data_IF_883311999400
#
_entry.id   IF_883311999400
#
_cell.length_a   1.000
_cell.length_b   1.000
_cell.length_c   1.000
_cell.angle_alpha   90.00
_cell.angle_beta   90.00
_cell.angle_gamma   90.00
#
_symmetry.space_group_name_H-M   'P 1'
#
loop_
_entity.id
_entity.type
_entity.pdbx_description
1 polymer ?
#
# COMPACT_ATOMS: atom_id res chain seq x y z
N UNK A 1 -32.47 -11.85 18.96
CA UNK A 1 -31.65 -11.07 18.39
C UNK A 1 -30.19 -11.41 17.39
N UNK A 2 -30.16 -11.88 16.99
CA UNK A 2 -28.85 -12.13 16.10
C UNK A 2 -28.02 -11.34 15.73
N UNK A 3 -26.58 -11.07 16.32
CA UNK A 3 -25.83 -10.28 16.09
C UNK A 3 -24.27 -10.80 16.16
N UNK A 4 -23.89 -10.93 14.90
CA UNK A 4 -21.99 -10.83 14.30
C UNK A 4 -21.80 -10.62 13.37
N UNK A 5 -20.22 -10.20 13.98
CA UNK A 5 -19.36 -9.95 13.12
C UNK A 5 -19.02 -8.12 12.75
N UNK A 6 -18.50 -7.02 13.38
CA UNK A 6 -17.29 -6.36 12.93
C UNK A 6 -18.51 -5.30 12.29
N UNK A 7 -19.32 -4.36 13.52
CA UNK A 7 -20.52 -3.27 13.42
C UNK A 7 -19.67 -1.97 12.11
N UNK A 8 -19.29 -1.91 11.72
CA UNK A 8 -19.18 -0.67 10.65
C UNK A 8 -20.88 -0.01 10.52
N UNK A 9 -20.74 1.04 11.14
CA UNK A 9 -22.09 1.79 11.18
C UNK A 9 -22.43 2.13 9.70
N UNK A 10 -22.94 1.62 8.93
CA UNK A 10 -23.77 1.66 7.63
C UNK A 10 -24.88 2.29 8.18
N UNK A 11 -25.46 3.90 8.44
CA UNK A 11 -26.52 3.74 8.69
C UNK A 11 -27.24 4.37 7.40
N UNK A 12 -28.13 3.81 6.87
CA UNK A 12 -28.96 4.89 6.13
C UNK A 12 -28.55 4.75 4.38
N UNK A 13 -29.17 4.54 3.65
CA UNK A 13 -28.93 5.26 1.87
C UNK A 13 -29.11 6.26 1.96
N UNK A 14 -29.32 7.59 2.95
CA UNK A 14 -29.30 8.72 2.63
C UNK A 14 -28.71 9.37 3.45
N UNK A 15 -28.08 10.28 3.49
CA UNK A 15 -27.11 11.35 3.81
C UNK A 15 -25.85 11.21 4.26
N UNK A 16 -25.10 12.31 4.14
CA UNK A 16 -23.70 12.80 4.71
C UNK A 16 -22.78 11.81 5.44
N UNK A 17 -21.52 11.53 5.19
CA UNK A 17 -20.47 11.17 5.81
C UNK A 17 -20.25 11.51 7.52
N UNK A 18 -21.01 10.79 8.12
CA UNK A 18 -20.84 10.72 9.92
C UNK A 18 -19.44 10.79 10.03
N UNK A 19 -18.85 12.33 10.42
CA UNK A 19 -17.40 12.68 10.91
C UNK A 19 -17.78 11.23 12.18
N UNK A 20 -16.42 11.32 12.51
CA UNK A 20 -16.16 10.27 13.24
C UNK A 20 -16.54 10.55 15.32
N UNK A 21 -16.69 12.15 14.89
CA UNK A 21 -17.00 13.24 16.54
C UNK A 21 -18.18 12.57 16.84
N UNK A 22 -19.37 12.96 15.19
CA UNK A 22 -20.97 13.07 15.11
C UNK A 22 -20.90 11.46 15.53
N UNK A 23 -20.30 10.41 15.20
CA UNK A 23 -21.18 9.00 15.19
C UNK A 23 -20.88 8.88 16.67
N UNK A 24 -19.33 9.02 16.91
CA UNK A 24 -19.48 9.01 18.58
C UNK A 24 -20.38 9.63 19.88
N UNK A 25 -20.75 10.71 19.47
CA UNK A 25 -21.70 11.02 19.92
C UNK A 25 -22.76 10.75 19.98
N UNK A 26 -23.17 10.39 19.26
CA UNK A 26 -24.61 9.09 18.88
C UNK A 26 -24.47 8.06 20.23
N UNK A 27 -23.18 7.55 20.00
CA UNK A 27 -22.94 6.16 20.96
C UNK A 27 -23.10 6.48 22.65
N UNK A 28 -22.61 7.94 22.59
CA UNK A 28 -22.14 8.38 23.90
C UNK A 28 -23.72 8.55 24.42
N UNK A 29 -24.61 9.11 23.62
CA UNK A 29 -26.28 9.39 24.66
C UNK A 29 -26.77 8.43 24.58
N UNK A 30 -27.09 7.38 23.53
CA UNK A 30 -27.30 6.20 23.81
C UNK A 30 -26.84 5.37 24.96
N UNK A 31 -25.81 5.82 25.59
CA UNK A 31 -25.25 4.97 26.48
C UNK A 31 -24.37 3.59 25.87
N UNK A 32 -24.27 3.36 24.81
CA UNK A 32 -23.69 2.78 24.24
C UNK A 32 -22.35 2.29 23.90
N UNK A 33 -21.24 3.58 24.52
CA UNK A 33 -20.09 4.00 24.41
C UNK A 33 -19.18 3.11 24.87
N UNK A 34 -19.13 2.16 25.93
CA UNK A 34 -18.69 0.93 26.75
C UNK A 34 -18.73 -0.20 26.23
N UNK A 35 -19.89 -0.40 25.21
CA UNK A 35 -20.24 -1.73 25.31
C UNK A 35 -20.17 -2.20 23.74
N UNK A 36 -19.60 -1.09 22.85
CA UNK A 36 -19.51 -0.74 21.56
C UNK A 36 -17.83 -0.45 21.13
N UNK A 37 -17.06 -1.73 20.27
CA UNK A 37 -15.89 -1.14 19.71
C UNK A 37 -15.99 -0.43 18.88
N UNK A 38 -15.54 1.05 18.77
CA UNK A 38 -15.80 2.35 18.09
C UNK A 38 -14.59 2.70 17.32
N UNK A 39 -14.36 2.55 16.03
CA UNK A 39 -13.67 2.27 15.30
C UNK A 39 -13.58 3.43 14.19
N UNK A 40 -12.55 4.39 13.82
CA UNK A 40 -12.06 5.08 12.60
C UNK A 40 -11.57 4.64 11.42
N UNK A 41 -11.69 4.52 10.23
CA UNK A 41 -10.44 4.12 9.29
C UNK A 41 -11.15 6.22 8.53
N UNK A 42 -9.83 6.83 8.24
CA UNK A 42 -9.54 7.35 7.38
C UNK A 42 -9.07 7.21 6.27
N UNK A 43 -9.97 8.33 5.35
CA UNK A 43 -9.89 8.02 3.79
C UNK A 43 -9.08 8.99 2.97
N UNK A 44 -8.64 10.31 3.92
CA UNK A 44 -8.24 11.72 3.61
C UNK A 44 -6.58 11.00 3.64
N UNK A 45 -5.62 10.99 2.58
CA UNK A 45 -4.30 10.45 1.95
C UNK A 45 -3.72 11.70 2.73
N UNK A 46 -3.76 13.08 3.09
CA UNK A 46 -2.62 13.64 2.95
C UNK A 46 -3.52 14.42 4.28
N UNK A 47 -4.07 15.77 3.96
CA UNK A 47 -4.75 17.02 4.43
C UNK A 47 -6.03 16.46 4.58
N UNK A 48 -6.16 15.68 6.40
CA UNK A 48 -7.39 15.44 6.60
C UNK A 48 -8.02 16.26 7.31
N UNK A 49 -9.09 16.39 7.68
CA UNK A 49 -10.40 17.08 8.59
C UNK A 49 -9.93 17.27 10.11
N UNK A 50 -9.64 18.08 10.96
CA UNK A 50 -9.99 17.40 12.55
C UNK A 50 -11.26 16.83 12.82
N UNK A 51 -12.40 16.83 12.20
CA UNK A 51 -13.03 15.97 12.58
C UNK A 51 -13.05 14.59 12.33
N UNK A 52 -12.44 13.86 11.84
CA UNK A 52 -11.72 12.49 12.12
C UNK A 52 -11.46 11.79 13.20
N UNK A 53 -10.85 12.71 14.18
CA UNK A 53 -10.17 12.47 15.43
C UNK A 53 -11.29 12.81 16.79
N UNK A 54 -11.81 11.57 17.09
CA UNK A 54 -11.91 11.22 18.16
C UNK A 54 -11.63 11.04 19.72
N UNK A 55 -11.34 11.42 20.53
CA UNK A 55 -11.06 11.00 21.62
C UNK A 55 -11.66 9.36 22.27
N UNK A 56 -12.61 8.91 22.28
CA UNK A 56 -13.59 8.07 22.61
C UNK A 56 -13.41 6.78 21.44
N UNK A 57 -12.44 6.88 20.23
CA UNK A 57 -12.63 5.58 19.77
C UNK A 57 -11.37 4.85 20.47
N UNK A 58 -11.99 3.48 20.11
CA UNK A 58 -10.55 2.63 20.28
C UNK A 58 -9.41 2.44 19.48
N UNK A 59 -10.04 2.64 18.28
CA UNK A 59 -8.83 2.49 16.78
C UNK A 59 -9.04 3.85 16.03
N UNK A 60 -7.87 4.09 15.85
CA UNK A 60 -7.75 4.81 14.40
C UNK A 60 -6.96 4.44 13.22
N UNK A 61 -7.48 4.09 12.07
CA UNK A 61 -6.80 3.38 11.12
C UNK A 61 -6.30 4.90 10.17
N UNK A 62 -4.95 4.78 9.62
CA UNK A 62 -4.80 5.86 9.24
C UNK A 62 -4.10 4.94 7.61
N UNK A 63 -4.16 6.41 6.74
CA UNK A 63 -3.75 5.58 5.45
C UNK A 63 -2.28 5.96 5.27
N UNK A 64 -1.96 7.33 6.04
CA UNK A 64 0.05 7.25 6.21
C UNK A 64 0.39 7.17 7.38
N UNK A 65 1.96 8.04 7.42
CA UNK A 65 2.08 8.18 8.28
C UNK A 65 2.19 9.78 8.80
N UNK A 66 1.80 10.56 7.86
CA UNK A 66 1.40 12.27 7.83
C UNK A 66 0.86 11.90 8.83
N UNK A 67 -0.54 11.19 8.25
CA UNK A 67 -2.17 11.56 9.20
C UNK A 67 -1.68 10.75 10.69
N UNK A 68 -0.91 9.80 10.55
CA UNK A 68 -0.66 9.67 11.95
C UNK A 68 -0.12 10.55 13.18
N UNK A 69 0.91 11.38 12.20
CA UNK A 69 1.59 12.27 13.46
C UNK A 69 1.04 13.56 13.72
N UNK A 70 -0.57 13.71 12.45
CA UNK A 70 -1.87 14.50 12.67
C UNK A 70 -2.16 14.22 13.77
N UNK A 71 -3.01 12.85 13.66
CA UNK A 71 -3.71 12.43 15.32
C UNK A 71 -3.40 12.22 15.74
N UNK A 72 -1.53 12.11 16.49
CA UNK A 72 -1.20 12.00 17.74
C UNK A 72 -1.00 13.68 18.26
N UNK A 73 -1.35 14.63 17.11
CA UNK A 73 -1.02 16.27 17.54
C UNK A 73 -2.55 16.53 18.04
N UNK A 74 -3.29 16.10 17.31
CA UNK A 74 -4.93 16.48 17.88
C UNK A 74 -5.83 16.04 19.29
N UNK A 75 -5.80 14.74 18.84
CA UNK A 75 -6.97 14.49 20.35
C UNK A 75 -6.58 12.94 20.26
N UNK A 76 -5.32 11.94 19.67
CA UNK A 76 -5.17 10.62 19.61
C UNK A 76 -3.83 9.92 20.56
N UNK A 77 -4.04 8.95 20.93
CA UNK A 77 -2.88 8.09 22.24
C UNK A 77 -2.47 7.27 20.97
N UNK A 78 -0.99 6.95 21.04
CA UNK A 78 -0.31 5.92 19.95
C UNK A 78 -0.80 5.15 20.17
N UNK A 79 -1.55 4.35 21.15
CA UNK A 79 -2.04 3.18 21.17
C UNK A 79 -3.44 3.16 20.82
N UNK A 80 -4.19 3.92 20.59
CA UNK A 80 -5.38 4.41 19.55
C UNK A 80 -5.08 3.78 17.87
N UNK A 81 -3.55 4.29 17.39
CA UNK A 81 -3.29 4.33 16.23
C UNK A 81 -2.35 3.53 15.29
N UNK A 82 -2.98 3.16 14.45
CA UNK A 82 -2.68 1.96 13.90
C UNK A 82 -1.96 2.45 12.19
N UNK A 83 -0.94 2.56 11.41
CA UNK A 83 -1.54 2.92 10.01
C UNK A 83 -0.69 1.60 9.09
N UNK A 84 -1.87 1.29 8.26
CA UNK A 84 -2.12 -0.04 7.75
C UNK A 84 -2.66 0.95 6.03
N UNK A 85 -2.94 2.19 5.25
CA UNK A 85 -2.97 2.52 4.80
C UNK A 85 -4.78 2.56 4.31
N UNK A 86 -5.05 2.99 3.06
CA UNK A 86 -6.42 2.96 2.83
C UNK A 86 -7.07 1.31 2.37
N UNK A 87 -8.34 1.36 2.92
CA UNK A 87 -9.05 0.15 2.67
C UNK A 87 -9.31 -0.24 1.36
N UNK A 88 -8.94 -1.05 0.28
CA UNK A 88 -8.75 -1.24 -0.54
C UNK A 88 -9.64 -3.30 -0.62
N UNK A 89 -10.60 -2.92 -1.82
CA UNK A 89 -11.32 -4.54 -1.73
C UNK A 89 -10.43 -5.62 -2.17
N UNK A 90 -10.38 -6.73 -1.54
CA UNK A 90 -9.31 -7.48 -1.68
C UNK A 90 -9.62 -8.11 -3.03
N UNK A 91 -10.00 -8.20 -3.87
CA UNK A 91 -10.34 -8.38 -5.64
C UNK A 91 -9.44 -7.54 -6.37
N UNK A 92 -8.75 -5.86 -5.69
CA UNK A 92 -7.72 -5.42 -6.53
C UNK A 92 -6.42 -5.63 -6.06
N UNK A 93 -6.05 -6.92 -4.48
CA UNK A 93 -5.08 -6.99 -4.24
C UNK A 93 -4.78 -8.23 -5.11
N UNK A 94 -3.81 -7.77 -6.30
CA UNK A 94 -3.06 -9.09 -7.31
C UNK A 94 -2.05 -9.65 -6.26
N UNK A 95 -1.92 -10.60 -6.64
CA UNK A 95 -0.64 -11.40 -6.34
C UNK A 95 1.08 -10.80 -6.73
N UNK A 96 2.29 -10.21 -6.28
CA UNK A 96 2.86 -10.11 -6.64
C UNK A 96 3.27 -10.78 -7.77
N UNK A 97 3.38 -12.00 -8.18
CA UNK A 97 3.91 -13.18 -8.48
C UNK A 97 2.99 -13.01 -10.27
N UNK A 98 1.72 -12.91 -10.11
CA UNK A 98 0.40 -12.38 -11.30
C UNK A 98 1.02 -11.43 -12.12
N UNK A 99 1.79 -10.37 -11.33
CA UNK A 99 1.88 -8.80 -11.72
C UNK A 99 3.58 -9.81 -12.44
N UNK A 100 4.06 -9.94 -11.85
CA UNK A 100 5.37 -10.45 -12.47
C UNK A 100 5.06 -11.27 -14.09
N UNK A 101 3.99 -12.05 -14.14
CA UNK A 101 3.87 -13.13 -15.36
C UNK A 101 3.61 -11.75 -16.53
N UNK A 102 2.84 -11.42 -16.53
CA UNK A 102 2.12 -10.64 -17.02
C UNK A 102 3.21 -9.64 -17.58
N UNK A 103 3.55 -8.70 -16.67
CA UNK A 103 4.69 -8.00 -17.20
C UNK A 103 5.79 -8.74 -18.08
N UNK A 104 6.22 -10.17 -17.57
CA UNK A 104 7.10 -10.94 -17.99
C UNK A 104 6.48 -11.45 -20.21
N UNK A 105 5.36 -11.52 -19.72
CA UNK A 105 4.38 -12.09 -21.54
C UNK A 105 4.68 -10.13 -22.16
N UNK A 106 4.26 -9.27 -21.52
CA UNK A 106 4.09 -7.38 -22.32
C UNK A 106 5.71 -7.31 -22.53
N UNK A 107 6.78 -7.81 -22.11
CA UNK A 107 8.29 -7.69 -22.31
C UNK A 107 8.74 -8.66 -22.77
N UNK A 108 7.64 -9.59 -23.27
CA UNK A 108 8.72 -10.94 -24.33
C UNK A 108 8.04 -10.44 -25.78
N UNK A 109 8.96 -10.61 -26.96
CA UNK A 109 8.42 -10.67 -28.14
C UNK A 109 8.72 -11.56 -28.77
N UNK A 110 7.48 -12.28 -29.19
CA UNK A 110 6.70 -13.40 -29.35
C UNK A 110 7.35 -13.82 -30.76
N UNK A 111 7.05 -12.82 -31.85
CA UNK A 111 7.65 -12.67 -33.23
C UNK A 111 9.44 -13.19 -33.12
N UNK A 112 9.91 -12.20 -32.42
CA UNK A 112 11.24 -12.63 -32.90
C UNK A 112 12.06 -13.71 -31.34
N UNK A 113 11.29 -14.52 -30.54
CA UNK A 113 11.78 -15.03 -29.57
C UNK A 113 12.31 -14.73 -28.32
N UNK A 114 12.56 -13.42 -27.88
CA UNK A 114 13.54 -12.93 -27.47
C UNK A 114 12.98 -11.69 -26.39
N UNK A 115 13.49 -11.85 -25.00
CA UNK A 115 13.34 -10.08 -24.48
C UNK A 115 13.53 -9.06 -24.62
N UNK A 116 12.52 -8.27 -24.56
CA UNK A 116 12.86 -6.65 -25.24
C UNK A 116 13.07 -5.36 -24.07
N UNK A 117 12.84 -6.42 -22.53
CA UNK A 117 13.11 -5.60 -21.53
C UNK A 117 13.40 -6.53 -20.07
N UNK A 118 13.45 -6.07 -19.31
CA UNK A 118 14.02 -7.12 -18.01
C UNK A 118 13.24 -6.80 -16.22
N UNK A 119 12.84 -7.00 -15.21
CA UNK A 119 12.40 -6.77 -14.24
C UNK A 119 13.87 -6.91 -12.83
N UNK A 120 13.11 -5.81 -12.56
CA UNK A 120 14.14 -6.13 -11.02
C UNK A 120 12.88 -6.23 -9.95
N UNK A 121 13.05 -6.81 -9.09
CA UNK A 121 12.18 -7.39 -7.66
C UNK A 121 12.85 -6.97 -6.54
N UNK A 122 12.56 -5.94 -5.73
CA UNK A 122 13.37 -5.57 -4.24
C UNK A 122 12.22 -6.35 -3.19
N UNK A 123 12.30 -7.63 -2.25
CA UNK A 123 11.21 -7.82 -1.77
C UNK A 123 11.07 -7.47 -0.60
N UNK A 124 11.99 -6.71 0.36
CA UNK A 124 12.61 -6.13 1.27
C UNK A 124 12.77 -7.46 2.51
N UNK A 125 11.82 -7.16 3.75
CA UNK A 125 12.34 -8.37 4.69
C UNK A 125 10.88 -9.39 4.43
N UNK A 126 10.37 -9.73 3.28
CA UNK A 126 9.55 -10.53 2.38
C UNK A 126 10.43 -12.00 2.11
N UNK A 127 10.97 -12.69 2.82
CA UNK A 127 11.72 -13.62 2.56
C UNK A 127 11.13 -14.63 2.15
N UNK A 128 9.69 -14.94 2.20
CA UNK A 128 8.32 -15.65 1.51
C UNK A 128 8.60 -15.81 0.12
N UNK A 129 7.94 -14.02 0.08
CA UNK A 129 8.04 -13.78 -1.51
C UNK A 129 8.87 -13.78 -2.13
N UNK A 130 10.28 -13.57 -1.44
CA UNK A 130 11.58 -13.98 -2.62
C UNK A 130 11.78 -14.96 -2.97
N UNK A 131 12.07 -16.20 -2.20
CA UNK A 131 11.81 -17.63 -2.47
C UNK A 131 10.55 -18.45 -3.62
N UNK A 132 9.28 -17.42 -3.26
CA UNK A 132 8.33 -17.86 -4.20
C UNK A 132 8.52 -17.86 -5.45
N UNK A 133 9.44 -16.47 -6.05
CA UNK A 133 9.66 -15.75 -7.17
C UNK A 133 10.51 -16.27 -7.92
N UNK A 134 11.45 -16.34 -6.40
CA UNK A 134 12.82 -17.38 -7.19
C UNK A 134 12.57 -19.25 -7.80
N UNK A 135 11.95 -19.37 -7.77
CA UNK A 135 11.39 -20.43 -8.33
C UNK A 135 10.23 -20.78 -9.50
N UNK A 136 9.92 -19.03 -9.89
CA UNK A 136 9.18 -18.89 -11.17
C UNK A 136 9.76 -19.19 -11.94
N UNK A 137 8.76 -20.09 -13.28
CA UNK A 137 9.59 -19.92 -14.41
C UNK A 137 9.61 -18.46 -15.37
N UNK A 138 10.19 -17.43 -15.70
CA UNK A 138 10.02 -16.03 -16.41
C UNK A 138 10.14 -16.14 -17.94
N UNK A 139 9.72 -15.52 -18.61
CA UNK A 139 9.76 -15.96 -20.38
C UNK A 139 11.38 -14.22 -20.52
N UNK A 140 11.22 -13.65 -19.53
CA UNK A 140 12.33 -12.66 -19.26
C UNK A 140 12.89 -12.88 -18.51
N UNK A 141 14.12 -12.00 -18.31
CA UNK A 141 15.33 -11.79 -17.16
C UNK A 141 14.91 -11.58 -15.96
N UNK A 142 14.66 -12.27 -14.91
CA UNK A 142 14.16 -11.83 -13.77
C UNK A 142 15.34 -11.67 -12.42
N UNK A 143 15.80 -10.72 -11.98
CA UNK A 143 16.42 -10.43 -10.74
C UNK A 143 15.73 -10.39 -9.58
N UNK A 144 15.94 -10.86 -8.45
CA UNK A 144 15.07 -11.20 -7.45
C UNK A 144 16.00 -10.32 -5.87
N UNK A 145 15.56 -9.64 -5.17
CA UNK A 145 16.47 -9.34 -4.05
C UNK A 145 15.81 -9.07 -2.78
N UNK A 146 16.27 -9.07 -1.56
CA UNK A 146 15.57 -9.14 -0.10
C UNK A 146 15.83 -7.77 0.26
N UNK A 147 16.48 -7.56 1.58
CA UNK A 147 16.60 -6.28 1.70
C UNK A 147 17.36 -5.35 1.23
N UNK A 148 17.35 -4.06 0.30
CA UNK A 148 18.47 -3.65 -0.41
C UNK A 148 18.68 -2.44 0.27
N UNK A 149 20.21 -2.04 0.78
CA UNK A 149 20.27 -0.68 1.43
C UNK A 149 20.37 0.51 -0.02
N UNK A 150 20.96 0.20 -0.82
CA UNK A 150 21.43 0.86 -2.38
C UNK A 150 19.89 1.03 -3.83
N UNK A 151 19.19 1.28 -2.65
CA UNK A 151 17.52 1.56 -3.73
C UNK A 151 17.69 2.74 -4.73
N UNK A 152 18.41 3.44 -4.05
CA UNK A 152 18.44 5.07 -5.33
C UNK A 152 19.29 4.27 -6.23
N UNK A 153 20.54 3.21 -6.48
CA UNK A 153 20.87 2.44 -7.56
C UNK A 153 20.11 1.90 -8.67
N UNK A 154 19.33 0.89 -8.32
CA UNK A 154 18.13 0.62 -8.93
C UNK A 154 17.35 1.39 -9.39
N UNK A 155 16.61 2.47 -8.43
CA UNK A 155 16.08 3.41 -9.06
C UNK A 155 16.31 3.76 -10.68
N UNK A 156 18.26 4.36 -10.15
CA UNK A 156 18.17 4.71 -11.47
C UNK A 156 19.00 3.97 -12.56
N UNK A 157 18.97 3.03 -12.16
CA UNK A 157 18.77 1.74 -13.37
C UNK A 157 17.36 1.61 -14.23
N UNK A 158 16.72 2.34 -14.14
CA UNK A 158 15.21 1.69 -14.18
C UNK A 158 14.33 2.92 -15.21
N UNK A 159 13.78 2.44 -15.99
CA UNK A 159 12.33 3.21 -16.84
C UNK A 159 11.26 3.77 -16.16
N UNK A 160 10.70 2.67 -15.42
CA UNK A 160 9.47 3.22 -14.71
C UNK A 160 9.63 2.56 -13.15
N UNK A 161 8.85 2.38 -12.43
CA UNK A 161 8.43 1.80 -11.07
C UNK A 161 7.31 1.20 -10.31
N UNK A 162 6.68 -0.07 -10.22
CA UNK A 162 5.59 -0.47 -9.83
C UNK A 162 5.43 -0.39 -8.33
N UNK A 163 4.76 0.48 -7.50
CA UNK A 163 5.31 -0.12 -5.91
C UNK A 163 4.02 0.00 -5.38
N UNK A 164 3.53 -0.03 -3.97
CA UNK A 164 2.85 0.62 -2.60
C UNK A 164 2.74 2.44 -2.98
N UNK A 165 1.99 2.84 -2.90
CA UNK A 165 1.91 4.28 -2.81
C UNK A 165 2.58 4.26 -1.25
N UNK A 166 3.55 4.13 -1.12
CA UNK A 166 4.34 5.04 0.31
C UNK A 166 4.78 6.67 0.36
N UNK A 167 4.69 7.52 0.99
CA UNK A 167 5.04 8.85 0.78
C UNK A 167 6.70 8.94 0.27
N UNK A 168 7.49 8.34 1.34
CA UNK A 168 8.91 8.09 0.88
C UNK A 168 9.38 7.69 -0.47
N UNK A 169 8.71 6.10 -0.90
CA UNK A 169 9.37 6.08 -2.31
C UNK A 169 8.68 6.39 -3.38
N UNK A 170 7.34 7.27 -3.04
CA UNK A 170 6.95 8.18 -4.20
C UNK A 170 7.88 9.26 -4.37
N UNK A 171 8.11 9.81 -2.95
CA UNK A 171 9.23 11.07 -3.14
C UNK A 171 10.72 10.35 -4.22
N UNK A 172 11.36 9.18 -3.37
CA UNK A 172 12.07 8.82 -4.19
C UNK A 172 12.20 8.74 -5.80
N UNK A 173 11.51 8.15 -6.17
CA UNK A 173 11.18 7.89 -7.75
C UNK A 173 10.95 9.23 -8.14
N UNK A 174 10.19 10.02 -7.53
CA UNK A 174 9.63 11.48 -8.31
C UNK A 174 11.30 12.06 -8.43
N UNK A 175 11.87 11.99 -7.41
CA UNK A 175 13.55 12.75 -7.71
C UNK A 175 14.28 12.23 -8.13
N UNK A 176 14.19 10.64 -9.05
CA UNK A 176 14.84 9.82 -10.33
C UNK A 176 13.73 9.83 -11.56
N UNK A 177 13.00 10.95 -11.32
CA UNK A 177 12.55 10.91 -12.67
C UNK A 177 11.40 9.75 -13.07
N UNK A 178 10.92 8.89 -12.36
CA UNK A 178 10.68 7.61 -12.90
C UNK A 178 8.54 7.82 -12.72
N UNK A 179 8.45 7.77 -13.94
CA UNK A 179 7.08 7.32 -13.61
C UNK A 179 6.56 5.92 -12.40
N UNK A 180 5.31 6.29 -12.18
CA UNK A 180 4.39 5.22 -11.03
C UNK A 180 3.81 5.00 -11.62
N UNK A 181 3.70 3.28 -11.43
CA UNK A 181 2.53 2.68 -11.67
C UNK A 181 1.99 2.32 -9.98
N UNK A 182 0.80 2.48 -9.30
CA UNK A 182 0.13 2.55 -7.92
C UNK A 182 -0.07 0.88 -8.04
N UNK A 183 0.25 -0.04 -7.24
CA UNK A 183 0.05 -1.29 -7.28
C UNK A 183 -0.14 -1.84 -5.75
N UNK A 184 -1.54 -1.98 -5.32
CA UNK A 184 -2.03 -2.29 -3.89
C UNK A 184 -1.60 -3.51 -3.29
N UNK A 185 -0.38 -3.71 -2.77
CA UNK A 185 -0.14 -5.17 -2.31
C UNK A 185 0.26 -4.86 -0.44
N UNK A 186 -0.41 -5.51 -0.19
CA UNK A 186 -0.30 -5.98 1.30
C UNK A 186 0.96 -5.84 2.03
N UNK A 187 1.63 -5.35 2.81
CA UNK A 187 2.68 -5.48 3.53
C UNK A 187 4.39 -6.34 2.58
N UNK A 188 4.06 -5.74 0.95
CA UNK A 188 5.23 -5.97 0.60
C UNK A 188 5.78 -4.64 0.22
N UNK A 189 6.74 -4.14 1.00
CA UNK A 189 7.62 -3.08 0.18
C UNK A 189 8.53 -3.40 -1.11
N UNK A 190 7.27 -3.65 -1.82
CA UNK A 190 8.10 -3.72 -3.46
C UNK A 190 8.92 -2.47 -3.17
N UNK A 191 10.03 -2.36 -2.50
CA UNK A 191 10.73 -1.40 -3.39
C UNK A 191 11.14 -2.19 -5.28
N UNK A 192 10.92 -0.87 -5.69
CA UNK A 192 11.21 -1.49 -7.31
C UNK A 192 10.63 -2.24 -7.71
N UNK A 193 9.50 -3.01 -8.11
CA UNK A 193 9.36 -3.29 -9.06
C UNK A 193 9.68 -2.36 -10.32
N UNK A 194 10.62 -2.25 -10.48
CA UNK A 194 10.98 -1.24 -11.92
C UNK A 194 11.39 -2.28 -12.98
N UNK A 195 10.02 -2.53 -13.75
CA UNK A 195 10.08 -2.70 -15.05
C UNK A 195 11.00 -2.38 -15.78
N UNK A 196 12.17 -2.17 -15.93
CA UNK A 196 13.30 -1.41 -16.44
C UNK A 196 12.94 -1.90 -18.31
N UNK A 197 12.41 -1.20 -19.19
CA UNK A 197 12.01 -1.19 -20.42
C UNK A 197 13.64 -1.01 -20.93
N UNK A 198 14.22 -1.65 -20.36
CA UNK A 198 15.77 -1.48 -20.85
C UNK A 198 16.48 -0.87 -19.62
N UNK A 199 17.09 -1.50 -18.89
CA UNK A 199 18.25 -1.16 -18.38
C UNK A 199 19.58 -1.40 -18.91
N UNK A 200 19.94 -0.19 -19.08
CA UNK A 200 21.07 -0.36 -19.86
C UNK A 200 22.52 -0.85 -19.29
N UNK A 201 22.67 -1.61 -20.29
CA UNK A 201 23.91 -3.02 -20.44
C UNK A 201 24.55 -2.86 -19.33
N UNK A 202 24.80 -1.62 -18.23
CA UNK A 202 25.71 -1.76 -17.24
C UNK A 202 25.85 -2.68 -16.06
N UNK A 203 24.48 -2.79 -15.56
CA UNK A 203 24.61 -3.40 -14.01
C UNK A 203 24.79 -4.75 -13.94
N UNK A 204 23.76 -5.71 -15.36
CA UNK A 204 23.75 -7.05 -14.84
C UNK A 204 25.08 -7.91 -15.64
N UNK A 205 26.44 -7.55 -15.88
CA UNK A 205 27.24 -8.79 -15.80
C UNK A 205 27.75 -9.35 -14.11
#
# INVERSE_FOLDING_TARGET
MQFPSWYTMKTGEDEEWMVATAAYMKLKWQGLQKKVVFVTVITDLNTCNRTWFNTGVNRCYCPSDEVAKRALVDVLESSQIRVFGLPVRPSFCRPVKKTVRALGEALFNAELGKPIGQIIIICGRNKILASTLETGPWKVPVKIRGFETQTEKWMGACDCIITKAGPGTIAEALVRGLPIMKQWLGSCIALVQSVCLRARRVLLK
#
